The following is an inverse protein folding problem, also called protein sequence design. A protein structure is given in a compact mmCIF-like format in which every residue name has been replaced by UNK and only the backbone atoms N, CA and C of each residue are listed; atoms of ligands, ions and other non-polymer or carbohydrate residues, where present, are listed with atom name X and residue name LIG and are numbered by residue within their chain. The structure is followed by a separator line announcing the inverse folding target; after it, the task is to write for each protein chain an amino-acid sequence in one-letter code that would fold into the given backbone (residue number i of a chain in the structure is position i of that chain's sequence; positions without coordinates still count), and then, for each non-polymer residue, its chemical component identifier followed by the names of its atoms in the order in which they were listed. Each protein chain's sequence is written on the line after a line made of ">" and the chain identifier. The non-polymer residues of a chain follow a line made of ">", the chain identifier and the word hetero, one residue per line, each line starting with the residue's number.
data_IF_890834261910
#
_entry.id   IF_890834261910
#
_cell.length_a   1.000
_cell.length_b   1.000
_cell.length_c   1.000
_cell.angle_alpha   90.00
_cell.angle_beta   90.00
_cell.angle_gamma   90.00
#
_symmetry.space_group_name_H-M   'P 1'
#
loop_
_entity.id
_entity.type
_entity.pdbx_description
1 polymer ?
#
# COMPACT_ATOMS: atom_id res chain seq x y z
N UNK A 1 -16.43 9.76 12.81
CA UNK A 1 -15.64 10.24 11.55
C UNK A 1 -14.62 9.31 11.71
N UNK A 2 -13.96 8.80 10.64
CA UNK A 2 -12.67 8.85 10.17
C UNK A 2 -12.25 9.28 8.64
N UNK A 3 -10.83 9.95 8.09
CA UNK A 3 -11.38 10.00 6.38
C UNK A 3 -10.61 8.98 5.76
N UNK A 4 -10.52 8.73 4.92
CA UNK A 4 -9.91 7.69 3.74
C UNK A 4 -9.12 7.97 4.23
N UNK A 5 -8.38 9.00 4.03
CA UNK A 5 -7.03 8.94 4.28
C UNK A 5 -6.18 8.38 5.00
N UNK A 6 -6.73 8.70 5.98
CA UNK A 6 -6.34 8.41 7.44
C UNK A 6 -6.02 6.42 7.75
N UNK A 7 -7.24 6.02 7.35
CA UNK A 7 -7.33 4.45 6.74
C UNK A 7 -6.34 4.17 6.25
N UNK A 8 -5.83 4.95 4.80
CA UNK A 8 -5.14 4.18 3.72
C UNK A 8 -3.73 4.25 4.30
N UNK A 9 -2.83 5.85 4.59
CA UNK A 9 -1.56 5.87 5.57
C UNK A 9 -1.27 4.62 6.85
N UNK A 10 -2.70 4.30 7.36
CA UNK A 10 -2.28 4.10 8.54
C UNK A 10 -2.39 2.43 8.38
N UNK A 11 -3.56 1.63 6.69
CA UNK A 11 -3.42 -0.10 6.89
C UNK A 11 -3.06 -0.24 5.43
N UNK A 12 -3.56 0.62 4.69
CA UNK A 12 -3.26 0.19 3.43
C UNK A 12 -1.91 0.39 2.74
N UNK A 13 -1.27 1.62 3.03
CA UNK A 13 0.22 1.67 2.84
C UNK A 13 1.16 1.33 3.21
N UNK A 14 1.22 1.06 4.26
CA UNK A 14 2.72 0.05 5.24
C UNK A 14 2.45 -1.41 4.84
N UNK A 15 0.80 -2.03 4.31
CA UNK A 15 0.95 -3.60 3.63
C UNK A 15 0.81 -3.85 2.66
N UNK A 16 0.91 -2.49 2.00
CA UNK A 16 1.25 -2.67 0.19
C UNK A 16 2.44 -2.31 0.37
N UNK A 17 3.26 -1.59 0.45
CA UNK A 17 4.27 -1.44 0.71
C UNK A 17 5.34 -2.42 1.40
N UNK A 18 5.03 -3.64 2.37
CA UNK A 18 5.53 -4.78 3.10
C UNK A 18 5.19 -6.20 1.96
N UNK A 19 4.20 -5.93 1.19
CA UNK A 19 4.03 -6.72 0.38
C UNK A 19 4.31 -7.11 -1.16
N UNK A 20 4.59 -5.71 -1.04
CA UNK A 20 5.15 -5.60 -2.98
C UNK A 20 6.58 -5.81 -2.56
N UNK A 21 7.62 -4.76 -1.07
CA UNK A 21 8.63 -5.64 -1.01
C UNK A 21 8.72 -6.75 -1.07
N UNK A 22 8.24 -7.49 -0.37
CA UNK A 22 8.29 -9.59 -0.81
C UNK A 22 8.01 -10.29 -2.15
N UNK A 23 7.02 -9.84 -2.73
CA UNK A 23 6.98 -10.15 -4.01
C UNK A 23 8.39 -9.54 -5.25
N UNK A 24 8.60 -8.56 -5.08
CA UNK A 24 9.91 -8.14 -5.40
C UNK A 24 10.93 -8.84 -5.06
N UNK A 25 11.45 -9.25 -4.19
CA UNK A 25 12.55 -10.36 -3.43
C UNK A 25 12.22 -11.48 -3.82
N UNK A 26 11.02 -12.36 -3.42
CA UNK A 26 10.94 -13.64 -3.58
C UNK A 26 10.70 -14.25 -5.01
N UNK A 27 9.39 -13.26 -5.72
CA UNK A 27 9.19 -13.78 -6.79
C UNK A 27 9.59 -13.13 -8.30
N UNK A 28 10.29 -11.82 -7.98
CA UNK A 28 11.04 -11.44 -9.25
C UNK A 28 12.71 -11.67 -8.82
N UNK A 29 12.80 -12.26 -7.80
CA UNK A 29 14.39 -12.61 -7.65
C UNK A 29 15.47 -11.20 -7.47
N UNK A 30 14.54 -9.95 -6.81
CA UNK A 30 15.27 -8.70 -6.57
C UNK A 30 16.49 -8.99 -5.10
N UNK A 31 17.49 -8.04 -5.24
CA UNK A 31 17.96 -8.08 -3.55
C UNK A 31 17.20 -7.11 -2.50
N UNK A 32 17.39 -7.49 -1.28
CA UNK A 32 17.25 -6.26 -0.69
C UNK A 32 17.56 -4.88 -0.73
N UNK A 33 18.69 -4.93 -1.12
CA UNK A 33 19.57 -3.86 -1.81
C UNK A 33 18.61 -3.27 -3.05
N UNK A 34 18.79 -3.74 -3.90
CA UNK A 34 17.91 -3.23 -5.46
C UNK A 34 16.56 -2.93 -4.47
N UNK A 35 16.01 -3.63 -3.64
CA UNK A 35 14.53 -3.49 -3.48
C UNK A 35 14.71 -1.53 -2.90
N UNK A 36 15.45 -1.77 -1.54
CA UNK A 36 15.82 -0.45 -0.61
C UNK A 36 15.85 0.83 -1.78
N UNK A 37 16.64 0.58 -3.08
CA UNK A 37 17.07 1.64 -3.35
C UNK A 37 15.65 1.95 -4.59
N UNK A 38 14.75 1.34 -4.89
CA UNK A 38 13.95 1.72 -5.74
C UNK A 38 12.64 1.86 -4.67
N UNK A 39 12.88 1.25 -3.24
CA UNK A 39 11.86 2.07 -2.41
C UNK A 39 12.54 3.70 -1.95
N UNK A 40 13.43 3.87 -1.98
CA UNK A 40 14.58 4.85 -0.91
C UNK A 40 14.34 4.78 -0.16
N UNK A 41 14.62 3.36 0.53
CA UNK A 41 14.47 3.61 2.24
C UNK A 41 15.92 2.22 2.23
N UNK A 42 16.17 2.01 3.66
CA UNK A 42 17.36 1.68 4.21
C UNK A 42 17.21 -0.10 3.84
N UNK A 43 17.92 -0.76 3.68
CA UNK A 43 18.07 -2.55 3.48
C UNK A 43 17.88 -3.11 4.97
N UNK A 44 17.44 -2.09 6.29
CA UNK A 44 17.14 -2.23 7.25
C UNK A 44 15.58 -2.45 7.41
N UNK A 45 15.10 -1.43 6.72
CA UNK A 45 13.85 -1.25 6.63
C UNK A 45 12.68 -2.37 5.56
N UNK A 46 13.69 -2.71 4.66
CA UNK A 46 13.23 -4.01 3.86
C UNK A 46 13.66 -5.35 4.69
N UNK A 47 14.27 -5.80 5.42
CA UNK A 47 14.49 -6.84 5.92
C UNK A 47 13.29 -6.59 7.07
N UNK A 48 12.82 -5.72 7.48
CA UNK A 48 11.85 -5.29 8.69
C UNK A 48 9.94 -5.76 7.61
N UNK A 49 10.03 -5.27 6.32
CA UNK A 49 9.00 -5.35 5.61
C UNK A 49 9.04 -7.05 5.40
N UNK A 50 10.10 -8.14 5.17
CA UNK A 50 10.21 -9.66 4.75
C UNK A 50 9.90 -10.22 5.97
N UNK A 51 10.42 -9.77 6.89
CA UNK A 51 9.99 -10.08 8.22
C UNK A 51 8.40 -10.51 8.98
N UNK A 52 7.36 -9.39 7.99
CA UNK A 52 6.14 -9.45 8.81
C UNK A 52 5.78 -8.59 9.28
N UNK A 53 6.71 -7.37 10.19
CA UNK A 53 6.89 -6.67 11.41
C UNK A 53 6.03 -5.30 10.66
N UNK A 54 5.68 -5.37 9.05
CA UNK A 54 5.26 -4.68 8.73
C UNK A 54 4.27 -4.97 7.46
N UNK A 55 3.96 -5.95 7.59
CA UNK A 55 3.40 -6.82 5.88
C UNK A 55 2.59 -7.79 6.22
N UNK A 56 1.75 -7.69 6.84
CA UNK A 56 0.71 -8.22 7.53
C UNK A 56 -0.15 -7.49 7.91
N UNK A 57 -1.51 -7.31 7.75
CA UNK A 57 -2.62 -6.50 8.40
C UNK A 57 -3.92 -7.30 8.46
N UNK A 58 -3.78 -7.74 9.87
CA UNK A 58 -4.84 -8.70 9.80
C UNK A 58 -6.48 -8.51 9.88
N UNK A 59 -6.71 -7.01 9.73
CA UNK A 59 -7.71 -6.85 9.01
C UNK A 59 -8.04 -6.87 7.40
N UNK A 60 -7.00 -6.57 6.52
CA UNK A 60 -7.24 -6.99 5.34
C UNK A 60 -7.62 -8.64 5.20
N UNK A 61 -6.41 -9.34 6.14
CA UNK A 61 -6.16 -11.02 6.14
C UNK A 61 -7.81 -11.75 6.32
N UNK A 62 -8.51 -10.96 7.47
CA UNK A 62 -9.49 -11.32 7.62
C UNK A 62 -11.11 -10.48 7.09
N UNK A 63 -10.57 -9.82 5.87
CA UNK A 63 -11.58 -9.13 5.11
C UNK A 63 -12.11 -10.05 4.12
N UNK A 64 -13.36 -10.05 2.94
CA UNK A 64 -13.98 -10.19 2.17
C UNK A 64 -12.45 -10.17 1.04
N UNK A 65 -12.26 -9.02 1.11
CA UNK A 65 -11.38 -7.94 -0.44
C UNK A 65 -9.64 -9.22 -0.25
N UNK A 66 -9.19 -9.50 0.97
CA UNK A 66 -8.07 -10.14 0.96
C UNK A 66 -7.08 -10.43 -0.01
N UNK A 67 -8.09 -11.36 -1.35
CA UNK A 67 -7.55 -12.57 -2.21
C UNK A 67 -7.15 -11.50 -3.78
N UNK A 68 -8.90 -9.91 -3.56
CA UNK A 68 -8.23 -8.83 -4.33
C UNK A 68 -7.12 -8.22 -4.24
N UNK A 69 -6.73 -7.85 -3.05
CA UNK A 69 -5.97 -6.94 -2.89
C UNK A 69 -4.17 -7.55 -2.56
N UNK A 70 -4.07 -8.79 -2.54
CA UNK A 70 -2.44 -9.48 -2.55
C UNK A 70 -2.48 -9.24 -4.30
N UNK A 71 -3.93 -10.19 -5.09
CA UNK A 71 -3.50 -10.42 -6.32
C UNK A 71 -3.57 -8.51 -7.22
N UNK A 72 -3.71 -7.85 -6.93
CA UNK A 72 -3.01 -5.96 -7.02
C UNK A 72 -1.73 -5.97 -6.84
N UNK A 73 -1.77 -6.31 -5.65
CA UNK A 73 0.05 -6.36 -5.13
C UNK A 73 0.82 -7.06 -6.15
N UNK A 74 0.13 -8.90 -6.40
CA UNK A 74 1.17 -9.28 -7.42
C UNK A 74 1.27 -8.56 -8.76
N UNK A 75 0.45 -8.36 -9.24
CA UNK A 75 0.27 -7.75 -10.71
C UNK A 75 0.95 -6.25 -10.76
N UNK A 76 0.55 -5.51 -9.84
CA UNK A 76 1.30 -4.44 -9.44
C UNK A 76 3.22 -4.75 -9.41
N UNK A 77 3.56 -5.62 -8.57
CA UNK A 77 5.07 -6.33 -8.65
C UNK A 77 5.62 -6.44 -10.13
N UNK A 78 4.61 -7.40 -10.54
CA UNK A 78 5.24 -7.29 -11.47
C UNK A 78 5.73 -6.51 -12.97
N UNK A 79 4.71 -5.43 -12.92
CA UNK A 79 4.58 -4.05 -13.46
C UNK A 79 6.26 -3.58 -12.64
N UNK A 80 5.99 -3.30 -11.66
CA UNK A 80 6.95 -2.74 -10.81
C UNK A 80 9.04 -3.67 -11.61
N UNK A 81 8.54 -4.53 -11.15
CA UNK A 81 9.55 -5.42 -12.04
C UNK A 81 9.98 -5.29 -13.51
N UNK A 82 9.15 -4.70 -14.12
CA UNK A 82 9.29 -4.16 -15.72
C UNK A 82 9.72 -3.05 -15.66
N UNK A 83 9.86 -2.33 -14.86
CA UNK A 83 10.11 -1.11 -14.64
C UNK A 83 9.11 0.14 -14.53
N UNK A 84 7.54 -0.30 -14.40
CA UNK A 84 7.17 0.52 -13.27
C UNK A 84 7.15 1.48 -12.62
N UNK A 85 7.23 3.16 -12.59
CA UNK A 85 7.53 4.07 -11.26
C UNK A 85 6.83 3.41 -10.23
N UNK A 86 7.64 3.40 -8.96
CA UNK A 86 7.10 2.72 -7.89
C UNK A 86 5.95 3.35 -6.94
N UNK A 87 6.31 4.76 -7.05
CA UNK A 87 5.25 5.71 -6.90
C UNK A 87 3.53 5.95 -7.70
N UNK A 88 3.70 5.85 -8.85
CA UNK A 88 2.57 5.27 -9.49
C UNK A 88 2.21 3.97 -9.06
N UNK A 89 2.90 2.53 -8.96
CA UNK A 89 2.23 1.37 -8.74
C UNK A 89 1.76 1.67 -7.25
N UNK A 90 2.17 2.09 -6.57
CA UNK A 90 1.67 2.17 -5.05
C UNK A 90 0.05 3.22 -4.75
N UNK A 91 -0.16 4.10 -6.51
CA UNK A 91 -1.14 5.23 -6.00
C UNK A 91 -2.33 4.51 -6.92
N UNK A 92 -2.40 3.32 -7.87
CA UNK A 92 -3.00 2.03 -8.20
C UNK A 92 -3.80 1.51 -7.21
N UNK A 93 -2.57 1.03 -6.75
CA UNK A 93 -3.12 0.09 -5.36
C UNK A 93 -3.98 1.28 -4.62
N UNK A 94 -3.78 1.98 -4.15
CA UNK A 94 -4.34 3.25 -3.87
C UNK A 94 -6.02 3.70 -4.66
N UNK A 95 -6.23 3.69 -5.56
CA UNK A 95 -7.16 3.92 -6.59
C UNK A 95 -7.66 2.45 -6.07
N UNK A 96 -7.21 1.17 -6.65
CA UNK A 96 -8.01 0.08 -6.41
C UNK A 96 -9.16 0.10 -4.64
N UNK A 97 -8.02 0.21 -4.09
CA UNK A 97 -8.57 0.29 -2.53
C UNK A 97 -9.88 1.37 -2.22
N UNK A 98 -9.66 2.71 -3.00
CA UNK A 98 -11.04 4.03 -2.93
C UNK A 98 -12.03 3.07 -3.23
N UNK A 99 -11.89 2.50 -4.49
CA UNK A 99 -13.31 2.39 -5.58
C UNK A 99 -13.67 0.66 -5.18
N UNK A 100 -12.81 0.28 -3.83
CA UNK A 100 -13.54 -1.04 -3.40
C UNK A 100 -13.78 -0.99 -2.21
N UNK A 101 -14.60 -1.86 -1.98
CA UNK A 101 -15.12 -1.70 -0.47
C UNK A 101 -14.29 -2.28 0.73
N UNK A 102 -12.93 -2.07 0.95
CA UNK A 102 -12.14 -2.32 1.51
C UNK A 102 -12.25 -0.99 2.76
N UNK A 103 -12.03 0.27 2.34
CA UNK A 103 -11.92 1.06 3.14
C UNK A 103 -12.89 1.02 4.10
N UNK A 104 -14.11 0.68 3.71
CA UNK A 104 -15.32 0.87 4.41
C UNK A 104 -15.28 -0.80 5.89
N UNK A 105 -14.49 -2.02 4.89
CA UNK A 105 -14.39 -2.96 5.89
C UNK A 105 -13.38 -2.50 7.20
N UNK A 106 -12.48 -1.74 6.38
CA UNK A 106 -11.36 -1.13 7.47
C UNK A 106 -11.95 -0.41 8.61
N UNK A 107 -13.29 0.56 8.02
CA UNK A 107 -13.30 1.70 8.82
C UNK A 107 -14.49 0.66 9.96
N UNK A 108 -15.44 0.08 9.98
CA UNK A 108 -16.33 -0.72 10.39
C UNK A 108 -15.71 -1.95 11.68
N UNK A 109 -14.54 -2.11 11.14
CA UNK A 109 -13.54 -3.29 12.04
C UNK A 109 -12.87 -2.31 12.95
N UNK A 110 -12.28 -0.78 12.89
CA UNK A 110 -11.95 -0.55 13.57
C UNK A 110 -13.23 0.25 14.66
N UNK A 111 -14.23 -0.08 14.24
CA UNK A 111 -15.23 0.31 15.34
C UNK A 111 -16.21 1.26 15.54
N UNK A 112 -15.91 1.96 13.96
CA UNK A 112 -16.84 3.50 13.86
C UNK A 112 -18.06 2.63 13.29
N UNK A 113 -19.13 3.54 13.30
CA UNK A 113 -20.36 2.97 13.40
C UNK A 113 -21.03 4.43 12.53
N UNK A 114 -20.28 5.16 11.89
CA UNK A 114 -20.97 6.23 11.44
C UNK A 114 -20.98 5.97 9.76
N UNK A 115 -20.63 7.21 9.31
CA UNK A 115 -20.02 7.44 7.78
C UNK A 115 -18.67 7.53 7.47
N UNK A 116 -18.14 6.53 6.47
CA UNK A 116 -16.85 6.65 6.39
C UNK A 116 -16.80 8.32 5.76
N UNK A 117 -15.94 9.64 6.03
CA UNK A 117 -15.75 10.53 5.00
C UNK A 117 -15.36 10.48 3.88
N UNK A 118 -15.98 11.67 3.01
CA UNK A 118 -15.78 11.77 1.87
C UNK A 118 -14.59 12.91 1.19
N UNK A 119 -13.60 12.15 0.86
CA UNK A 119 -12.78 13.39 0.01
C UNK A 119 -12.92 13.81 -1.58
N UNK A 120 -13.31 15.04 -1.73
CA UNK A 120 -13.48 15.61 -2.83
C UNK A 120 -12.20 15.18 -3.82
N UNK A 121 -11.46 15.40 -3.41
CA UNK A 121 -10.02 15.25 -4.21
C UNK A 121 -8.85 14.26 -3.29
N UNK A 122 -8.35 14.03 -4.24
CA UNK A 122 -6.34 12.83 -3.52
C UNK A 122 -5.24 13.68 -3.61
N UNK A 123 -4.89 13.76 -2.00
CA UNK A 123 -3.57 14.38 -1.54
C UNK A 123 -3.09 14.13 -2.53
N UNK A 124 -2.80 13.02 -3.39
CA UNK A 124 -1.35 12.73 -4.86
C UNK A 124 -1.66 13.76 -5.75
N UNK A 125 -3.04 14.85 -5.68
CA UNK A 125 -3.03 15.44 -7.18
C UNK A 125 -3.04 16.90 -6.43
N UNK A 126 -3.17 17.53 -5.47
CA UNK A 126 -3.32 18.52 -5.18
C UNK A 126 -1.80 19.09 -4.24
N UNK A 127 -1.06 17.64 -3.67
CA UNK A 127 0.31 18.37 -3.04
C UNK A 127 1.55 18.46 -3.88
N UNK A 128 1.60 19.69 -4.16
CA UNK A 128 2.94 19.93 -4.80
C UNK A 128 4.16 20.53 -3.81
N UNK A 129 5.51 19.44 -3.84
CA UNK A 129 6.67 19.63 -3.41
C UNK A 129 7.54 20.96 -3.92
N UNK A 130 7.88 22.08 -3.19
CA UNK A 130 8.38 23.07 -3.94
C UNK A 130 9.44 22.66 -4.58
N UNK A 131 10.13 23.10 -5.26
CA UNK A 131 11.18 23.07 -5.82
C UNK A 131 12.52 23.60 -4.72
N UNK A 132 13.46 22.60 -4.57
CA UNK A 132 14.31 23.84 -4.06
C UNK A 132 14.85 23.45 -2.25
N UNK A 133 14.55 22.22 -2.01
CA UNK A 133 14.75 21.22 -0.85
C UNK A 133 16.46 20.54 -0.97
#
# INVERSE_FOLDING_TARGET
>A
MKMPCELIVTHILPTARGALAKELVHNHGMTQVQVANLFGVTSAAVSQYIKGLRGGNNLIDKSAYREDFYNMISDTADMVADGKDLTEALCEICSFVKSSGLLKALYVYEGYSGELGVCMECPRTTITIPEGL
#
